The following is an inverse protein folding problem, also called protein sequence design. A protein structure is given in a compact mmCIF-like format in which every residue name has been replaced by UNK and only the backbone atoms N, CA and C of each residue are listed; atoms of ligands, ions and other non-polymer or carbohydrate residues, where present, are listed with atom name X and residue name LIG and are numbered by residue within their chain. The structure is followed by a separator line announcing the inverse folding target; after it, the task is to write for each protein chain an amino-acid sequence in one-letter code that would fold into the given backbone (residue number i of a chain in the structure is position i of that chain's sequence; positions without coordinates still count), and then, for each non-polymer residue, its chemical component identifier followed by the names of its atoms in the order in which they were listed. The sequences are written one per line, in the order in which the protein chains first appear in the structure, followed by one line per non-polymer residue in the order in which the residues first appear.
data_IF_341009000990
#
_entry.id   IF_341009000990
#
_cell.length_a   1.000
_cell.length_b   1.000
_cell.length_c   1.000
_cell.angle_alpha   90.00
_cell.angle_beta   90.00
_cell.angle_gamma   90.00
#
_symmetry.space_group_name_H-M   'P 1'
#
loop_
_entity.id
_entity.type
_entity.pdbx_description
1 polymer ?
#
# COMPACT_ATOMS: atom_id res chain seq x y z
N UNK A 1 11.93 2.45 -10.73
CA UNK A 1 10.98 2.12 -9.97
C UNK A 1 10.08 1.30 -10.59
N UNK A 2 9.70 0.25 -9.87
CA UNK A 2 9.08 -0.98 -10.48
C UNK A 2 6.93 -0.81 -9.89
N UNK A 3 6.49 -0.31 -10.66
CA UNK A 3 5.22 0.51 -9.74
C UNK A 3 4.41 0.39 -10.56
N UNK A 4 4.22 -0.91 -10.89
CA UNK A 4 2.87 -1.05 -11.42
C UNK A 4 1.92 -0.11 -11.62
N UNK A 5 1.17 -0.16 -10.54
CA UNK A 5 -0.26 1.17 -10.19
C UNK A 5 -0.24 2.02 -11.08
N UNK A 6 1.05 2.43 -11.17
CA UNK A 6 1.23 3.50 -12.60
C UNK A 6 0.64 3.17 -13.82
N UNK A 7 0.77 1.97 -14.09
CA UNK A 7 0.64 1.62 -15.80
C UNK A 7 -0.88 0.80 -15.58
N UNK A 8 -1.62 1.67 -17.10
CA UNK A 8 -3.51 1.60 -17.25
C UNK A 8 -2.97 0.08 -17.94
N UNK A 9 -3.74 -0.75 -18.25
CA UNK A 9 -4.19 -2.12 -18.52
C UNK A 9 -3.51 -1.62 -20.11
N UNK A 10 -3.75 -0.96 -20.88
CA UNK A 10 -3.55 -0.94 -22.00
C UNK A 10 -2.26 -0.88 -22.89
N UNK A 11 -1.50 0.12 -21.17
CA UNK A 11 -0.13 0.37 -21.44
C UNK A 11 0.71 -1.60 -21.03
N UNK A 12 0.25 -2.19 -20.95
CA UNK A 12 1.04 -4.24 -20.45
C UNK A 12 0.41 -4.30 -21.63
N UNK A 13 -0.99 -4.54 -21.89
CA UNK A 13 -0.94 -5.05 -23.60
C UNK A 13 0.29 -4.74 -24.31
N UNK A 14 0.29 -3.46 -24.87
CA UNK A 14 1.60 -3.17 -25.74
C UNK A 14 2.75 -3.56 -25.44
N UNK A 15 3.60 -3.70 -24.24
CA UNK A 15 4.49 -4.36 -23.92
C UNK A 15 4.42 -5.87 -23.98
N UNK A 16 3.54 -6.42 -23.43
CA UNK A 16 3.17 -7.98 -23.79
C UNK A 16 3.33 -8.48 -25.38
N UNK A 17 2.47 -7.30 -26.34
CA UNK A 17 2.51 -7.62 -27.19
C UNK A 17 4.12 -7.18 -28.51
N UNK A 18 5.31 -6.87 -27.95
CA UNK A 18 6.28 -6.42 -28.60
C UNK A 18 6.59 -7.80 -29.45
N UNK A 19 7.00 -8.58 -28.79
CA UNK A 19 6.62 -9.86 -29.82
C UNK A 19 6.17 -11.19 -29.76
N UNK A 20 6.07 -12.44 -29.48
CA UNK A 20 5.88 -13.62 -29.30
C UNK A 20 6.76 -14.49 -28.30
N UNK A 21 5.90 -14.82 -26.94
CA UNK A 21 6.44 -15.41 -25.86
C UNK A 21 7.47 -14.22 -25.34
N UNK A 22 7.31 -13.37 -24.61
CA UNK A 22 7.78 -12.30 -24.18
C UNK A 22 7.35 -12.61 -22.68
N UNK A 23 8.40 -13.09 -21.52
CA UNK A 23 8.68 -13.44 -20.17
C UNK A 23 8.11 -11.74 -19.44
N UNK A 24 7.07 -11.83 -19.14
CA UNK A 24 6.44 -11.13 -18.01
C UNK A 24 6.88 -11.46 -16.73
N UNK A 25 7.94 -10.43 -15.97
CA UNK A 25 7.71 -10.36 -14.27
C UNK A 25 6.81 -9.13 -13.94
N UNK A 26 6.16 -9.13 -13.42
CA UNK A 26 5.53 -7.89 -12.43
C UNK A 26 5.47 -8.02 -10.98
N UNK A 27 6.25 -7.19 -10.40
CA UNK A 27 6.25 -6.33 -8.91
C UNK A 27 6.05 -5.54 -8.31
N UNK A 28 5.23 -5.83 -6.89
CA UNK A 28 4.61 -4.85 -6.32
C UNK A 28 4.21 -4.57 -4.65
N UNK A 29 5.47 -3.48 -4.75
CA UNK A 29 5.23 -3.61 -2.77
C UNK A 29 3.82 -3.77 -2.04
N UNK A 30 2.77 -3.67 -2.64
CA UNK A 30 1.59 -3.59 -2.10
C UNK A 30 1.31 -5.14 -2.17
N UNK A 31 1.13 -5.95 -1.55
CA UNK A 31 0.86 -7.37 -1.62
C UNK A 31 -0.52 -7.42 -1.81
N UNK A 32 -1.07 -7.92 -3.31
CA UNK A 32 -2.27 -8.25 -3.73
C UNK A 32 -2.73 -8.90 -2.78
N UNK A 33 -4.10 -8.71 -2.82
CA UNK A 33 -5.00 -10.09 -2.42
C UNK A 33 -4.50 -11.34 -3.10
N UNK A 34 -4.16 -12.76 -2.78
CA UNK A 34 -4.04 -13.83 -3.47
C UNK A 34 -5.03 -14.22 -4.68
N UNK A 35 -6.46 -13.85 -4.10
CA UNK A 35 -7.60 -14.09 -4.56
C UNK A 35 -7.54 -12.87 -5.81
N UNK A 36 -7.70 -11.29 -5.33
CA UNK A 36 -7.13 -10.73 -6.34
C UNK A 36 -6.64 -11.19 -7.80
N UNK A 37 -5.07 -11.68 -7.25
CA UNK A 37 -4.20 -12.12 -8.01
C UNK A 37 -4.94 -13.21 -9.01
N UNK A 38 -5.15 -14.41 -8.69
CA UNK A 38 -5.81 -14.71 -9.63
C UNK A 38 -7.01 -14.76 -10.44
N UNK A 39 -7.81 -13.53 -10.05
CA UNK A 39 -8.87 -13.01 -11.11
C UNK A 39 -7.92 -11.87 -12.34
N UNK A 40 -7.31 -10.92 -11.63
CA UNK A 40 -6.59 -9.66 -12.53
C UNK A 40 -5.69 -11.05 -13.55
N UNK A 41 -4.91 -12.04 -12.82
CA UNK A 41 -3.85 -12.01 -13.24
C UNK A 41 -3.65 -13.53 -13.69
N UNK A 42 -5.11 -14.19 -13.82
CA UNK A 42 -5.24 -15.53 -14.20
C UNK A 42 -4.48 -16.25 -14.94
N UNK A 43 -3.49 -16.03 -15.58
CA UNK A 43 -2.73 -16.43 -16.66
C UNK A 43 -0.93 -16.24 -16.58
N UNK A 44 -0.87 -15.82 -14.89
CA UNK A 44 0.63 -15.54 -14.53
C UNK A 44 0.66 -16.55 -13.20
N UNK A 45 1.68 -17.24 -13.15
CA UNK A 45 2.11 -17.61 -11.93
C UNK A 45 2.60 -16.55 -10.32
N UNK A 46 2.09 -16.68 -10.08
CA UNK A 46 2.21 -15.65 -8.57
C UNK A 46 3.03 -16.16 -7.39
N UNK A 47 4.32 -15.55 -7.56
CA UNK A 47 5.06 -15.95 -6.57
C UNK A 47 4.83 -15.20 -5.51
N UNK A 48 4.75 -15.12 -4.03
CA UNK A 48 4.92 -14.73 -3.03
C UNK A 48 6.36 -14.42 -1.71
N UNK A 49 6.81 -13.21 -1.82
CA UNK A 49 7.86 -13.21 -0.63
C UNK A 49 6.94 -12.72 0.69
N UNK A 50 6.60 -13.52 1.46
CA UNK A 50 6.43 -13.60 2.93
C UNK A 50 7.20 -13.88 3.86
N UNK A 51 8.26 -13.78 3.96
CA UNK A 51 9.27 -13.93 5.37
C UNK A 51 9.94 -12.38 4.82
N UNK A 52 10.16 -11.93 6.21
CA UNK A 52 10.74 -10.75 6.48
C UNK A 52 12.44 -10.25 6.11
N UNK A 53 12.87 -9.42 5.83
CA UNK A 53 14.47 -9.54 5.52
C UNK A 53 15.57 -9.82 7.04
N UNK A 54 16.27 -10.30 7.52
CA UNK A 54 16.97 -10.51 8.38
C UNK A 54 17.21 -8.84 9.42
N UNK A 55 16.82 -8.80 10.81
CA UNK A 55 17.24 -7.67 11.24
C UNK A 55 15.48 -6.77 11.33
N UNK A 56 15.01 -6.63 10.83
CA UNK A 56 13.87 -6.06 10.91
C UNK A 56 13.14 -6.54 12.42
N UNK A 57 12.51 -5.37 12.67
CA UNK A 57 11.74 -5.21 13.82
C UNK A 57 10.23 -5.12 13.37
N UNK A 58 9.47 -5.82 14.53
CA UNK A 58 7.86 -5.51 14.52
C UNK A 58 7.36 -3.91 14.52
N UNK A 59 7.10 -2.98 13.73
CA UNK A 59 6.74 -2.36 13.86
C UNK A 59 5.31 -2.00 15.43
N UNK A 60 4.99 -1.42 16.48
CA UNK A 60 4.21 -1.15 17.04
C UNK A 60 3.14 0.14 16.50
N UNK A 61 2.18 -0.16 15.90
CA UNK A 61 1.34 0.63 15.44
C UNK A 61 -0.06 1.06 16.46
N UNK A 62 -0.12 2.04 16.58
CA UNK A 62 -1.19 2.86 17.42
C UNK A 62 -1.63 4.02 16.77
N UNK A 63 -3.25 4.09 16.86
CA UNK A 63 -4.02 5.23 16.46
C UNK A 63 -4.16 6.35 17.60
N UNK A 64 -4.26 7.28 17.30
CA UNK A 64 -3.82 8.47 18.39
C UNK A 64 -5.43 9.67 17.89
N UNK A 65 -5.98 9.80 18.80
CA UNK A 65 -7.27 11.13 18.56
C UNK A 65 -6.46 12.22 18.78
N UNK A 66 -6.88 13.85 17.95
CA UNK A 66 -6.13 14.46 17.65
C UNK A 66 -5.96 15.16 19.02
N UNK A 67 -6.47 14.87 20.11
CA UNK A 67 -6.61 15.49 21.70
C UNK A 67 -5.56 15.01 21.99
N UNK A 68 -4.57 13.91 21.70
CA UNK A 68 -3.05 12.82 22.34
C UNK A 68 -2.28 13.28 21.26
N UNK A 69 -1.90 14.43 19.91
CA UNK A 69 -1.36 14.78 19.23
C UNK A 69 -0.15 15.59 19.92
N UNK A 70 -0.05 16.10 20.76
CA UNK A 70 0.55 16.77 22.63
C UNK A 70 1.20 15.65 22.89
N UNK A 71 1.05 14.54 23.29
CA UNK A 71 1.69 13.52 23.89
C UNK A 71 2.56 12.84 22.83
N UNK A 72 1.64 12.68 21.82
CA UNK A 72 2.59 11.64 20.59
C UNK A 72 4.20 12.72 20.01
N UNK A 73 4.22 14.24 20.01
CA UNK A 73 4.88 14.65 19.67
C UNK A 73 6.12 14.97 20.85
N UNK A 74 5.81 14.57 22.17
CA UNK A 74 6.38 14.44 23.53
C UNK A 74 7.46 13.48 23.32
N UNK A 75 6.84 11.96 23.31
CA UNK A 75 7.04 10.61 23.18
C UNK A 75 8.09 10.98 21.60
N UNK A 76 7.78 11.69 20.44
CA UNK A 76 8.93 11.46 19.57
C UNK A 76 10.29 12.54 20.06
N UNK A 77 9.66 13.72 20.33
CA UNK A 77 10.71 14.24 21.39
C UNK A 77 11.62 13.51 22.15
N UNK A 78 11.19 12.80 22.72
CA UNK A 78 11.81 11.27 23.80
C UNK A 78 12.72 10.49 22.97
N UNK A 79 12.47 9.91 21.95
CA UNK A 79 12.93 9.78 20.79
C UNK A 79 14.04 10.02 20.54
N UNK A 80 14.29 11.19 20.25
CA UNK A 80 14.90 12.26 19.40
C UNK A 80 16.04 12.51 20.45
N UNK A 81 15.56 12.42 21.88
CA UNK A 81 16.83 12.45 22.50
C UNK A 81 17.65 11.00 22.65
N UNK A 82 17.30 10.08 22.39
CA UNK A 82 17.90 8.78 22.66
C UNK A 82 18.25 8.76 21.33
N UNK A 83 18.72 9.80 20.09
CA UNK A 83 19.23 9.93 19.02
C UNK A 83 18.54 9.21 17.54
N UNK A 84 17.60 8.91 17.73
CA UNK A 84 16.39 8.54 17.20
C UNK A 84 16.21 9.62 16.02
N UNK A 85 15.88 9.33 14.97
CA UNK A 85 14.92 9.88 14.05
C UNK A 85 13.51 9.57 13.70
N UNK A 86 12.52 10.81 12.93
CA UNK A 86 11.35 11.01 13.31
C UNK A 86 11.17 11.21 11.93
N UNK A 87 10.33 10.59 11.36
CA UNK A 87 8.84 11.28 10.08
C UNK A 87 7.89 11.21 10.50
N UNK A 88 7.68 12.86 10.09
CA UNK A 88 5.87 12.90 9.90
C UNK A 88 5.62 13.24 8.36
N UNK A 89 4.45 12.41 8.23
CA UNK A 89 3.66 12.33 6.96
C UNK A 89 2.36 13.78 7.08
N UNK A 90 2.63 14.30 6.12
CA UNK A 90 1.43 14.70 6.28
C UNK A 90 0.12 14.69 4.88
N UNK A 91 -1.02 14.47 4.52
CA UNK A 91 -1.78 14.07 3.85
C UNK A 91 -1.54 15.66 2.82
N UNK A 92 -1.60 14.86 1.28
CA UNK A 92 -2.05 16.42 0.66
C UNK A 92 -3.29 17.33 0.48
N UNK A 93 -3.28 18.35 0.16
CA UNK A 93 -4.29 18.66 0.59
C UNK A 93 -5.13 19.12 -1.54
N UNK A 94 -5.98 18.31 -1.65
CA UNK A 94 -6.38 18.55 -2.93
C UNK A 94 -6.91 19.74 -3.07
N UNK A 95 -6.46 20.70 -3.47
CA UNK A 95 -7.32 21.99 -4.23
C UNK A 95 -6.06 23.02 -4.35
N UNK A 96 -5.77 23.40 -5.10
CA UNK A 96 -4.91 24.00 -5.95
C UNK A 96 -3.41 23.66 -5.35
N UNK A 97 -2.51 24.03 -6.59
CA UNK A 97 -0.71 23.87 -6.65
C UNK A 97 -0.09 24.39 -5.50
N UNK A 98 -0.48 25.71 -4.71
CA UNK A 98 0.36 26.38 -3.94
C UNK A 98 -0.02 26.00 -2.07
N UNK A 99 -1.32 25.13 -2.16
CA UNK A 99 -1.62 24.50 -0.74
C UNK A 99 -0.99 23.49 -0.78
N UNK A 100 -0.45 22.40 -1.14
CA UNK A 100 0.31 21.80 -0.90
C UNK A 100 1.89 21.82 -0.12
N UNK A 101 2.52 22.97 -0.40
CA UNK A 101 3.69 23.68 -0.20
C UNK A 101 3.20 24.35 1.67
N UNK A 102 2.10 24.92 1.69
CA UNK A 102 1.25 25.45 2.92
C UNK A 102 1.38 24.29 3.55
N UNK A 103 0.81 22.93 3.28
CA UNK A 103 0.28 22.34 4.67
C UNK A 103 1.73 21.81 4.87
N UNK A 104 2.42 21.32 4.75
CA UNK A 104 4.00 20.90 5.04
C UNK A 104 5.04 22.15 6.25
N UNK A 105 4.69 23.04 5.32
CA UNK A 105 5.44 24.35 5.38
C UNK A 105 4.36 24.76 6.95
N UNK A 106 3.46 24.78 7.11
CA UNK A 106 2.58 25.16 8.23
C UNK A 106 3.09 24.01 9.28
N UNK A 107 2.60 22.88 9.11
CA UNK A 107 3.33 21.72 10.16
C UNK A 107 4.60 21.96 10.54
N UNK A 108 5.78 22.36 9.75
CA UNK A 108 6.97 22.25 9.38
C UNK A 108 7.26 23.42 10.74
N UNK A 109 6.52 24.48 10.89
CA UNK A 109 6.72 25.86 11.62
C UNK A 109 6.09 25.67 12.69
N UNK A 110 4.43 24.98 12.64
CA UNK A 110 4.24 24.76 14.49
C UNK A 110 5.16 23.51 14.72
N UNK A 111 6.02 22.60 14.61
CA UNK A 111 6.01 21.82 14.90
C UNK A 111 7.41 22.40 15.57
N UNK A 112 8.45 22.92 15.12
CA UNK A 112 9.60 23.67 14.94
C UNK A 112 9.37 24.51 15.96
N UNK A 113 8.74 25.42 16.36
CA UNK A 113 8.37 26.34 17.36
C UNK A 113 7.64 25.40 18.57
N UNK A 114 6.66 24.65 18.44
CA UNK A 114 5.97 23.90 19.50
C UNK A 114 6.97 23.07 20.57
N UNK A 115 7.40 22.01 19.78
CA UNK A 115 7.53 20.86 20.07
C UNK A 115 9.43 20.26 19.79
N UNK A 116 10.24 20.99 18.79
CA UNK A 116 11.23 20.75 18.39
C UNK A 116 12.67 21.66 18.39
N UNK A 117 11.88 22.88 19.11
CA UNK A 117 12.96 23.94 19.02
C UNK A 117 14.37 23.78 19.56
N UNK A 118 15.40 24.25 18.42
CA UNK A 118 16.62 23.50 17.96
C UNK A 118 16.80 22.10 17.75
N UNK A 119 15.75 21.28 17.51
CA UNK A 119 16.30 20.20 16.82
C UNK A 119 16.20 19.98 15.26
N UNK A 120 17.28 19.80 14.74
CA UNK A 120 17.68 19.99 13.22
C UNK A 120 15.82 19.31 12.56
N UNK A 121 15.56 19.81 11.75
CA UNK A 121 14.74 19.33 11.05
C UNK A 121 14.77 20.08 9.65
N UNK A 122 13.94 19.12 8.37
CA UNK A 122 13.93 19.53 7.30
C UNK A 122 12.39 19.14 6.37
N UNK A 123 12.10 19.79 5.48
CA UNK A 123 11.28 19.53 4.59
C UNK A 123 11.12 18.29 3.30
N UNK A 124 10.02 17.55 3.01
CA UNK A 124 10.31 16.70 1.60
C UNK A 124 8.72 16.59 1.08
N UNK A 125 8.44 17.35 -0.14
CA UNK A 125 7.64 17.61 -0.85
C UNK A 125 7.80 16.63 -2.58
N UNK A 126 6.28 16.46 -2.73
CA UNK A 126 6.68 15.89 -4.06
C UNK A 126 7.32 17.35 -5.29
N UNK A 127 7.27 18.22 -5.49
CA UNK A 127 7.66 19.23 -6.46
C UNK A 127 9.13 19.78 -6.03
N UNK A 128 9.64 19.79 -4.99
CA UNK A 128 11.42 19.88 -4.99
C UNK A 128 11.96 19.47 -6.40
N UNK A 129 12.62 19.72 -6.62
CA UNK A 129 13.93 19.19 -7.72
C UNK A 129 14.43 17.88 -6.98
N UNK A 130 14.57 17.16 -8.26
CA UNK A 130 15.69 15.53 -7.68
C UNK A 130 16.28 16.04 -6.80
N UNK A 131 17.50 16.69 -7.16
CA UNK A 131 19.04 17.11 -6.22
C UNK A 131 18.75 17.31 -4.75
N UNK A 132 17.89 18.53 -4.82
CA UNK A 132 17.15 19.04 -3.47
C UNK A 132 17.05 17.40 -2.94
N UNK A 133 15.52 17.09 -3.07
CA UNK A 133 15.44 15.58 -2.62
C UNK A 133 15.87 14.90 -2.20
N UNK A 134 17.21 14.88 -2.79
CA UNK A 134 18.53 13.50 -2.52
C UNK A 134 19.71 13.94 -1.70
N UNK A 135 19.73 15.41 -2.04
CA UNK A 135 20.23 16.13 -0.79
C UNK A 135 19.32 16.34 0.78
N UNK A 136 18.48 16.63 0.94
CA UNK A 136 17.47 16.49 2.33
C UNK A 136 17.54 14.98 2.56
N UNK A 137 17.15 13.97 1.88
CA UNK A 137 17.34 12.56 1.99
C UNK A 137 18.88 11.90 2.60
N UNK A 138 19.35 12.76 1.84
CA UNK A 138 21.32 11.85 2.14
C UNK A 138 21.59 12.72 3.70
N UNK A 139 20.99 13.76 4.09
CA UNK A 139 21.60 14.74 5.26
C UNK A 139 20.33 14.14 6.43
N UNK A 140 19.63 13.37 6.17
CA UNK A 140 18.60 12.44 6.82
C UNK A 140 19.29 11.38 7.04
N UNK A 141 19.70 10.64 5.93
CA UNK A 141 20.10 9.36 6.30
C UNK A 141 21.91 9.29 7.39
N UNK A 142 22.33 10.29 6.95
CA UNK A 142 23.56 10.90 7.90
C UNK A 142 22.95 10.93 9.38
N UNK A 143 22.03 11.57 9.51
CA UNK A 143 21.45 11.63 11.23
C UNK A 143 21.78 13.08 11.46
N UNK A 144 21.93 13.93 10.38
CA UNK A 144 22.25 15.20 10.44
C UNK A 144 20.86 16.45 10.78
N UNK A 145 19.40 15.67 9.91
CA UNK A 145 18.27 15.87 10.25
C UNK A 145 17.77 15.12 11.16
N UNK A 146 17.12 15.25 12.24
CA UNK A 146 16.49 14.93 13.17
C UNK A 146 14.87 13.85 13.21
N UNK A 147 13.98 15.36 12.25
CA UNK A 147 12.85 15.11 12.00
C UNK A 147 12.73 15.72 10.77
N UNK A 148 11.98 14.66 10.02
CA UNK A 148 11.68 14.53 8.10
C UNK A 148 9.71 14.61 8.15
N UNK A 149 9.64 16.18 7.74
CA UNK A 149 8.38 16.71 7.53
C UNK A 149 7.77 16.61 6.23
N UNK A 150 6.97 15.02 5.78
CA UNK A 150 7.03 15.36 4.29
C UNK A 150 5.45 14.91 4.24
N UNK A 151 5.36 14.87 2.58
CA UNK A 151 4.35 14.47 2.21
C UNK A 151 3.87 12.94 1.88
N UNK A 152 3.33 12.69 1.47
CA UNK A 152 3.22 10.58 0.77
C UNK A 152 4.30 10.71 -0.18
N UNK A 153 5.21 11.43 -0.51
CA UNK A 153 6.35 11.40 -1.43
C UNK A 153 7.47 11.06 -0.48
N UNK A 154 7.73 10.38 0.75
CA UNK A 154 8.43 9.75 0.74
C UNK A 154 9.07 8.38 -0.18
N UNK A 155 9.74 8.56 -0.54
CA UNK A 155 10.47 7.88 -1.97
C UNK A 155 10.64 6.29 -1.42
N UNK A 156 10.25 5.64 -2.41
CA UNK A 156 10.38 4.32 -2.75
C UNK A 156 11.51 4.39 -2.94
N UNK A 157 12.68 3.76 -1.78
CA UNK A 157 14.13 3.53 -2.23
C UNK A 157 14.95 3.61 -0.89
N UNK A 158 14.64 4.65 -0.46
CA UNK A 158 15.45 5.07 0.92
C UNK A 158 15.46 3.97 2.08
N UNK A 159 16.75 3.74 2.80
CA UNK A 159 16.31 2.81 3.99
C UNK A 159 17.41 3.86 5.31
N UNK A 160 16.53 4.28 6.05
CA UNK A 160 17.12 5.05 7.12
C UNK A 160 16.89 4.44 8.22
N UNK A 161 17.82 3.41 8.26
CA UNK A 161 17.87 2.05 9.84
C UNK A 161 18.11 3.02 11.28
N UNK A 162 17.96 3.98 11.43
CA UNK A 162 17.68 4.91 12.67
C UNK A 162 16.67 5.41 12.68
N UNK A 163 15.84 5.84 11.85
CA UNK A 163 14.17 5.95 11.80
C UNK A 163 13.69 5.19 12.35
N UNK A 164 13.08 5.54 13.81
CA UNK A 164 12.21 4.65 14.72
C UNK A 164 10.88 5.20 14.72
N UNK A 165 10.63 6.39 14.48
CA UNK A 165 9.22 7.24 14.86
C UNK A 165 8.41 6.99 13.90
N UNK A 166 7.38 6.49 13.03
CA UNK A 166 6.61 7.27 11.56
C UNK A 166 5.06 8.15 12.55
N UNK A 167 5.05 9.41 12.46
CA UNK A 167 3.71 9.43 12.49
C UNK A 167 2.95 10.41 11.45
N UNK A 168 1.69 9.72 11.26
CA UNK A 168 1.11 10.07 10.32
C UNK A 168 -0.23 11.06 10.80
N UNK A 169 0.16 12.26 10.03
CA UNK A 169 -1.18 13.60 10.85
C UNK A 169 -2.43 13.65 9.74
N UNK A 170 -3.08 13.62 10.38
CA UNK A 170 -4.73 13.12 9.73
C UNK A 170 -4.66 12.14 9.04
N UNK A 171 -4.38 10.65 9.51
CA UNK A 171 -3.98 9.35 8.72
C UNK A 171 -5.95 9.13 7.87
N UNK A 172 -7.15 9.60 8.61
CA UNK A 172 -7.96 9.54 7.94
C UNK A 172 -7.97 9.75 6.67
N UNK A 173 -7.15 10.71 6.22
CA UNK A 173 -6.93 11.12 4.75
C UNK A 173 -6.32 9.49 3.25
N UNK A 174 -5.73 8.84 4.48
CA UNK A 174 -5.01 8.08 3.58
C UNK A 174 -5.41 6.46 3.64
N UNK A 175 -5.51 5.29 2.08
CA UNK A 175 -5.96 4.46 2.34
C UNK A 175 -5.11 3.11 2.96
N UNK A 176 -5.64 2.26 3.56
CA UNK A 176 -4.82 1.36 4.13
C UNK A 176 -3.71 0.78 3.40
N UNK A 177 -3.58 0.89 2.25
CA UNK A 177 -2.06 0.38 1.65
C UNK A 177 -1.42 1.48 1.70
N UNK A 178 -1.93 2.86 1.24
CA UNK A 178 -0.54 4.11 1.88
C UNK A 178 0.09 4.20 3.20
N UNK A 179 -0.84 3.59 4.35
CA UNK A 179 -0.20 3.84 5.81
C UNK A 179 0.41 2.44 5.44
N UNK A 180 -0.03 1.36 5.28
CA UNK A 180 1.26 0.41 5.07
C UNK A 180 2.68 0.41 4.26
N UNK A 181 2.39 0.78 3.78
CA UNK A 181 3.76 1.87 2.98
C UNK A 181 4.09 2.80 3.81
N UNK A 182 3.79 3.60 4.38
CA UNK A 182 4.42 4.43 5.21
C UNK A 182 4.70 3.80 6.37
N UNK A 183 3.74 2.89 7.20
CA UNK A 183 4.45 2.02 8.16
C UNK A 183 5.82 1.34 7.96
N UNK A 184 5.91 0.84 6.71
CA UNK A 184 7.05 0.08 5.93
C UNK A 184 8.34 0.86 5.74
N UNK A 185 8.30 2.09 5.39
CA UNK A 185 9.53 3.30 5.94
C UNK A 185 10.53 3.56 7.08
N UNK A 186 9.81 2.91 8.99
CA UNK A 186 10.37 2.80 9.73
C UNK A 186 10.84 1.00 9.97
N UNK A 187 11.35 0.65 11.15
CA UNK A 187 11.61 -1.00 11.64
C UNK A 187 12.74 -1.45 11.07
N UNK A 188 13.66 -0.90 10.12
CA UNK A 188 14.64 -1.32 9.32
C UNK A 188 15.95 -1.18 10.31
N UNK A 189 15.93 -1.10 11.03
CA UNK A 189 17.04 -1.12 12.19
C UNK A 189 17.14 -2.01 13.33
N UNK A 190 18.11 -2.00 14.39
CA UNK A 190 17.89 -2.81 15.68
C UNK A 190 17.00 -2.04 16.86
N UNK A 191 16.19 -1.00 16.30
CA UNK A 191 15.54 -0.11 17.55
C UNK A 191 13.99 -0.72 17.58
N UNK A 192 13.69 -0.43 18.60
CA UNK A 192 11.81 -0.95 18.70
C UNK A 192 11.42 0.54 17.78
N UNK A 193 10.40 0.52 16.78
CA UNK A 193 10.01 1.07 15.89
C UNK A 193 8.87 1.12 16.09
N UNK A 194 7.86 2.08 15.87
CA UNK A 194 6.43 2.77 16.16
C UNK A 194 5.92 3.81 14.90
N UNK A 195 4.60 2.99 14.39
CA UNK A 195 4.16 3.91 13.89
C UNK A 195 2.83 4.22 14.25
N UNK A 196 2.77 6.18 14.30
CA UNK A 196 1.15 6.44 15.17
C UNK A 196 0.68 7.12 14.04
N UNK A 197 -0.44 6.61 14.03
CA UNK A 197 -1.83 7.26 13.40
C UNK A 197 -2.69 8.16 14.14
N UNK A 198 -2.08 9.33 13.90
CA UNK A 198 -3.07 10.75 14.09
C UNK A 198 -4.30 10.69 13.42
N UNK A 199 -5.93 10.57 13.89
CA UNK A 199 -6.80 10.71 12.74
C UNK A 199 -7.85 11.44 14.20
N UNK A 200 -8.90 11.86 12.81
CA UNK A 200 -10.32 12.26 13.55
C UNK A 200 -11.18 11.25 12.94
N UNK A 201 -11.72 10.48 13.89
CA UNK A 201 -12.46 9.02 13.42
C UNK A 201 -14.10 9.48 13.41
N UNK A 202 -14.65 10.38 11.98
CA UNK A 202 -15.64 10.69 11.61
C UNK A 202 -16.76 9.85 11.51
N UNK A 203 -16.23 8.33 11.06
CA UNK A 203 -17.08 7.37 10.77
C UNK A 203 -16.57 6.24 10.82
N UNK A 204 -17.29 5.33 10.72
CA UNK A 204 -16.97 3.71 11.30
C UNK A 204 -15.82 3.16 10.52
N UNK A 205 -15.89 3.40 8.61
CA UNK A 205 -14.75 2.99 8.17
C UNK A 205 -13.63 3.50 8.39
N UNK A 206 -13.41 4.93 8.47
CA UNK A 206 -12.19 5.30 9.19
C UNK A 206 -11.67 4.62 10.47
N UNK A 207 -13.11 4.08 11.74
CA UNK A 207 -12.58 3.33 12.62
C UNK A 207 -11.92 2.26 12.59
N UNK A 208 -12.64 1.50 11.35
CA UNK A 208 -12.08 0.00 10.79
C UNK A 208 -10.76 0.11 10.54
N UNK A 209 -10.51 0.70 9.49
CA UNK A 209 -9.02 1.13 8.82
C UNK A 209 -8.36 0.80 9.83
N UNK A 210 -8.29 2.21 10.80
CA UNK A 210 -7.01 2.26 12.09
C UNK A 210 -7.23 1.11 12.95
N UNK A 211 -7.99 0.56 12.94
CA UNK A 211 -7.79 -0.97 13.93
C UNK A 211 -7.37 -1.92 13.45
N UNK A 212 -7.63 -2.34 11.73
CA UNK A 212 -6.92 -2.71 10.95
C UNK A 212 -5.45 -2.75 10.87
N UNK A 213 -5.06 -1.50 11.10
CA UNK A 213 -3.49 -0.63 10.67
C UNK A 213 -3.18 -1.26 12.15
N UNK A 214 -3.82 -1.75 13.56
CA UNK A 214 -2.73 -1.67 14.75
C UNK A 214 -2.77 -2.74 15.10
N UNK A 215 -3.93 -3.74 14.35
CA UNK A 215 -4.25 -5.42 14.54
C UNK A 215 -2.80 -5.87 13.74
N UNK A 216 -2.65 -5.87 12.45
CA UNK A 216 -1.80 -6.58 12.00
C UNK A 216 -0.68 -5.72 11.57
N UNK A 217 0.65 -6.28 11.13
CA UNK A 217 1.88 -6.02 10.19
C UNK A 217 1.72 -6.49 9.07
N UNK A 218 1.14 -7.74 8.96
CA UNK A 218 0.86 -8.73 7.35
C UNK A 218 0.26 -7.18 6.88
N UNK A 219 1.34 -7.67 5.22
CA UNK A 219 0.62 -6.54 4.30
C UNK A 219 -0.87 -7.55 3.63
N UNK A 220 -0.77 -8.92 3.43
CA UNK A 220 -1.50 -9.76 2.52
C UNK A 220 -2.96 -9.38 3.69
N UNK A 221 -3.13 -9.23 4.94
CA UNK A 221 -3.98 -9.29 5.99
C UNK A 221 -4.77 -7.70 5.50
N UNK A 222 -3.78 -7.13 5.57
CA UNK A 222 -4.14 -5.40 5.46
C UNK A 222 -5.13 -5.10 3.60
N UNK A 223 -4.26 -5.62 2.99
CA UNK A 223 -4.52 -6.28 1.59
C UNK A 223 -5.95 -6.14 1.21
N UNK A 224 -6.22 -7.44 1.75
CA UNK A 224 -7.73 -7.65 2.11
C UNK A 224 -8.67 -7.40 2.47
N UNK A 225 -8.45 -6.64 4.04
CA UNK A 225 -9.40 -5.66 4.25
C UNK A 225 -9.74 -4.39 4.02
N UNK A 226 -8.38 -3.72 3.36
CA UNK A 226 -8.63 -2.83 1.97
C UNK A 226 -9.55 -2.84 0.98
N UNK A 227 -9.65 -4.02 0.08
CA UNK A 227 -10.09 -5.02 -0.69
C UNK A 227 -11.74 -4.81 -0.06
N UNK A 228 -12.22 -5.60 1.40
CA UNK A 228 -13.35 -5.58 1.96
C UNK A 228 -13.85 -4.20 2.02
N UNK A 229 -13.28 -3.04 2.93
CA UNK A 229 -13.64 -1.53 2.71
C UNK A 229 -13.84 -1.17 1.70
N UNK A 230 -13.50 -1.01 0.48
CA UNK A 230 -13.70 -0.11 -0.61
C UNK A 230 -14.50 -1.24 -1.54
N UNK A 231 -15.16 -2.30 -1.60
CA UNK A 231 -16.07 -2.89 -2.23
C UNK A 231 -15.32 -3.51 -3.62
N UNK A 232 -15.97 -4.40 -4.10
CA UNK A 232 -15.33 -4.79 -5.40
C UNK A 232 -15.93 -4.09 -6.70
N UNK A 233 -16.50 -2.55 -6.62
CA UNK A 233 -16.93 -2.11 -7.50
C UNK A 233 -16.04 -0.77 -8.16
N UNK A 234 -14.91 0.05 -6.93
CA UNK A 234 -14.19 0.47 -6.95
C UNK A 234 -12.85 0.18 -7.60
N UNK A 235 -12.31 -1.06 -6.90
CA UNK A 235 -11.60 -1.73 -7.91
C UNK A 235 -11.35 -1.65 -9.73
N UNK A 236 -12.46 -2.01 -10.22
CA UNK A 236 -12.42 -1.80 -11.75
C UNK A 236 -12.47 -0.25 -12.69
N UNK A 237 -12.76 0.42 -11.95
CA UNK A 237 -12.86 2.06 -12.75
C UNK A 237 -14.65 2.02 -13.31
N UNK A 238 -15.05 0.66 -12.86
CA UNK A 238 -16.50 0.62 -13.87
C UNK A 238 -17.42 1.39 -13.16
N UNK A 239 -17.29 2.23 -12.29
CA UNK A 239 -18.42 3.96 -11.58
C UNK A 239 -18.25 4.76 -12.71
N UNK A 240 -17.01 4.41 -13.85
CA UNK A 240 -16.82 5.84 -14.98
C UNK A 240 -17.50 5.34 -16.64
N UNK A 241 -18.01 3.90 -16.59
CA UNK A 241 -18.58 3.78 -17.64
C UNK A 241 -19.46 2.70 -16.87
N UNK A 242 -20.77 2.82 -17.00
CA UNK A 242 -21.85 1.77 -16.38
C UNK A 242 -21.89 0.16 -17.16
N UNK A 243 -21.31 -0.15 -17.03
CA UNK A 243 -21.07 -1.46 -17.44
C UNK A 243 -21.10 -2.35 -16.11
N UNK A 244 -21.79 -3.67 -16.41
CA UNK A 244 -22.08 -4.07 -15.07
C UNK A 244 -21.65 -4.15 -14.04
N UNK A 245 -21.76 -4.38 -12.62
CA UNK A 245 -21.17 -4.59 -11.69
C UNK A 245 -22.09 -6.50 -12.05
N UNK A 246 -20.87 -7.18 -11.51
CA UNK A 246 -20.90 -8.96 -11.97
C UNK A 246 -22.62 -9.23 -11.27
N UNK A 247 -23.00 -9.94 -12.39
CA UNK A 247 -24.82 -9.73 -12.26
C UNK A 247 -24.65 -11.19 -10.88
N UNK A 248 -24.63 -12.02 -10.76
CA UNK A 248 -24.09 -12.63 -9.98
C UNK A 248 -23.04 -12.97 -9.09
N UNK A 249 -21.84 -12.73 -8.56
CA UNK A 249 -20.86 -12.93 -7.72
C UNK A 249 -20.31 -11.52 -7.27
N UNK A 250 -20.34 -11.45 -6.33
CA UNK A 250 -19.24 -10.25 -5.13
C UNK A 250 -17.94 -10.99 -5.25
N UNK A 251 -16.70 -10.49 -5.71
CA UNK A 251 -15.53 -10.78 -5.63
C UNK A 251 -15.01 -10.94 -4.27
N UNK A 252 -15.51 -10.00 -3.53
CA UNK A 252 -15.25 -9.70 -2.32
C UNK A 252 -15.71 -11.09 -1.36
N UNK A 253 -17.04 -11.12 -1.30
CA UNK A 253 -17.67 -12.08 -0.41
C UNK A 253 -17.68 -13.64 -0.84
N UNK A 254 -17.68 -13.55 -2.23
CA UNK A 254 -17.38 -15.14 -2.69
C UNK A 254 -15.80 -15.71 -3.01
N UNK A 255 -15.27 -14.88 -2.16
CA UNK A 255 -13.45 -15.19 -2.56
C UNK A 255 -13.17 -16.39 -1.59
N UNK A 256 -13.48 -17.33 -1.37
CA UNK A 256 -13.41 -18.58 -0.64
C UNK A 256 -13.82 -19.09 -1.72
N UNK A 257 -15.31 -18.98 -2.17
CA UNK A 257 -15.68 -19.89 -3.31
C UNK A 257 -14.45 -19.84 -4.73
N UNK A 258 -14.16 -19.00 -5.00
CA UNK A 258 -13.20 -18.40 -6.54
C UNK A 258 -12.11 -19.47 -6.00
N UNK A 259 -11.31 -19.23 -4.71
CA UNK A 259 -10.53 -19.54 -4.31
C UNK A 259 -10.47 -21.45 -4.43
N UNK A 260 -11.36 -21.58 -4.01
CA UNK A 260 -11.39 -23.46 -3.96
C UNK A 260 -12.00 -23.69 -5.16
N UNK A 261 -12.45 -22.86 -6.23
CA UNK A 261 -12.97 -23.54 -7.55
C UNK A 261 -11.66 -23.36 -8.28
N UNK A 262 -10.61 -22.19 -8.22
CA UNK A 262 -9.35 -22.93 -8.87
C UNK A 262 -8.54 -23.47 -8.51
N UNK A 263 -8.55 -23.80 -7.28
CA UNK A 263 -8.03 -25.12 -6.42
C UNK A 263 -8.43 -26.67 -7.09
N UNK A 264 -9.62 -26.65 -7.32
CA UNK A 264 -10.07 -27.82 -8.17
C UNK A 264 -9.77 -28.12 -9.52
N UNK A 265 -10.36 -26.78 -10.36
CA UNK A 265 -9.52 -26.30 -11.65
C UNK A 265 -8.16 -26.75 -12.12
N UNK A 266 -7.17 -26.75 -11.27
CA UNK A 266 -5.60 -27.40 -11.16
C UNK A 266 -5.59 -28.88 -10.18
N UNK A 267 -6.44 -29.24 -9.98
CA UNK A 267 -6.70 -30.52 -9.81
C UNK A 267 -6.47 -31.17 -10.65
N UNK A 268 -8.36 -30.62 -11.22
CA UNK A 268 -8.80 -31.24 -12.54
C UNK A 268 -7.45 -31.57 -13.88
N UNK A 269 -6.75 -30.40 -14.24
CA UNK A 269 -5.87 -30.52 -15.28
C UNK A 269 -5.06 -31.19 -14.85
N UNK A 270 -4.32 -31.44 -13.59
CA UNK A 270 -3.22 -32.21 -13.54
C UNK A 270 -3.70 -34.12 -13.38
N UNK A 271 -5.16 -34.25 -13.06
CA UNK A 271 -5.81 -35.86 -12.89
C UNK A 271 -5.54 -36.51 -13.92
N UNK A 272 -5.43 -37.97 -13.79
CA UNK A 272 -4.91 -38.82 -14.81
C UNK A 272 -6.30 -39.60 -14.49
N UNK A 273 -7.58 -39.08 -13.78
CA UNK A 273 -8.52 -40.19 -13.73
C UNK A 273 -9.42 -39.98 -15.20
N UNK A 274 -9.96 -41.23 -15.86
CA UNK A 274 -10.87 -40.88 -16.77
C UNK A 274 -11.96 -40.03 -16.88
N UNK A 275 -12.48 -39.69 -15.58
CA UNK A 275 -14.16 -38.75 -15.29
C UNK A 275 -13.29 -37.70 -15.00
N UNK A 276 -12.40 -37.30 -14.74
CA UNK A 276 -12.19 -36.25 -14.98
C UNK A 276 -11.41 -35.42 -16.47
N UNK A 277 -10.88 -36.32 -16.68
CA UNK A 277 -10.42 -36.22 -18.21
C UNK A 277 -11.74 -35.59 -18.86
N UNK A 278 -13.08 -36.40 -18.64
CA UNK A 278 -14.58 -36.33 -19.41
C UNK A 278 -14.56 -35.01 -19.25
N UNK A 279 -14.67 -34.25 -17.59
CA UNK A 279 -15.08 -33.21 -17.45
C UNK A 279 -14.12 -31.94 -18.04
N UNK A 280 -13.24 -32.46 -18.07
CA UNK A 280 -11.90 -31.26 -18.65
C UNK A 280 -12.64 -30.86 -20.02
N UNK A 281 -13.09 -32.14 -20.83
CA UNK A 281 -12.60 -31.97 -22.66
C UNK A 281 -14.68 -31.82 -22.27
N UNK A 282 -15.67 -31.56 -21.53
CA UNK A 282 -16.89 -31.00 -21.65
C UNK A 282 -16.81 -29.66 -21.16
N UNK A 283 -15.92 -29.21 -20.17
CA UNK A 283 -15.55 -27.82 -20.24
C UNK A 283 -15.07 -27.20 -20.91
N UNK A 284 -14.23 -27.59 -21.87
CA UNK A 284 -13.29 -27.39 -22.92
C UNK A 284 -14.20 -27.22 -24.25
N UNK A 285 -15.00 -28.16 -24.27
CA UNK A 285 -16.21 -27.93 -25.41
C UNK A 285 -16.87 -26.74 -24.91
N UNK A 286 -17.73 -26.35 -23.91
CA UNK A 286 -18.28 -25.81 -23.18
C UNK A 286 -17.49 -24.38 -23.47
N UNK A 287 -16.62 -24.11 -22.85
CA UNK A 287 -15.96 -22.71 -22.78
C UNK A 287 -15.66 -22.01 -24.31
N UNK A 288 -15.12 -23.24 -25.71
CA UNK A 288 -15.36 -23.08 -26.80
C UNK A 288 -16.35 -22.87 -27.92
N UNK A 289 -17.50 -23.24 -26.79
CA UNK A 289 -18.98 -22.53 -27.61
C UNK A 289 -19.68 -21.18 -27.42
N UNK A 290 -18.56 -20.49 -25.73
CA UNK A 290 -19.01 -19.70 -25.10
C UNK A 290 -18.26 -18.42 -25.45
N UNK A 291 -16.75 -18.85 -25.48
CA UNK A 291 -15.65 -17.55 -25.44
C UNK A 291 -16.25 -16.55 -26.87
N UNK A 292 -17.23 -17.18 -27.70
CA UNK A 292 -17.57 -16.03 -28.88
C UNK A 292 -18.53 -15.25 -28.59
N UNK A 293 -19.08 -15.43 -26.94
CA UNK A 293 -20.05 -14.34 -26.21
C UNK A 293 -19.12 -13.77 -25.45
N UNK A 294 -17.73 -13.96 -24.62
CA UNK A 294 -17.46 -13.68 -23.78
C UNK A 294 -15.90 -13.22 -24.32
N UNK A 295 -15.47 -11.45 -24.44
CA UNK A 295 -14.76 -10.99 -24.43
C UNK A 295 -13.86 -11.19 -22.64
N UNK A 296 -12.52 -12.21 -23.48
CA UNK A 296 -11.64 -11.84 -22.28
C UNK A 296 -10.49 -10.47 -22.53
N UNK A 297 -11.29 -9.52 -22.62
CA UNK A 297 -9.83 -8.15 -22.44
C UNK A 297 -9.76 -7.69 -21.78
#
# INVERSE_FOLDING_TARGET
TDEQHRFGVMQRSKLTNKGENVDVLVMTATPIPRTLSLYLYGDLNVSTIDELPAGRQKINTYYRDRNSRDKVYRFALDEIKKGRQVYVVCPLVEENDQLDLSSVEDVYEELKEKYFKNIPMDILYGKMSSKDKENTMNRFKKGEIKVMVSTTVIEVGINVPNAAVMIVENAERFGLAQLHQLRGRVGRGKYKSYCILIADIKNDIIRKRMEIMESSNDGFFISEEDLKLRGAGEIFGLKQHGEDELVLSNLVDDIDIFRRANLEAKRLLKSSDPEDIRIRNEIQKKLKRTSRFISFN
#
